data_IF_376302166166
#
_entry.id   IF_376302166166
#
_cell.length_a   1.000
_cell.length_b   1.000
_cell.length_c   1.000
_cell.angle_alpha   90.00
_cell.angle_beta   90.00
_cell.angle_gamma   90.00
#
_symmetry.space_group_name_H-M   'P 1'
#
loop_
_entity.id
_entity.type
_entity.pdbx_description
1 polymer ?
#
# COMPACT_ATOMS: atom_id res chain seq x y z
N UNK A 1 2.74 13.06 -11.14
CA UNK A 1 3.62 13.05 -10.49
C UNK A 1 3.93 11.71 -10.05
N UNK A 2 5.56 11.28 -9.77
CA UNK A 2 5.82 10.06 -8.87
C UNK A 2 5.37 10.00 -7.71
N UNK A 3 5.13 8.67 -6.75
CA UNK A 3 4.96 8.28 -5.51
C UNK A 3 6.74 8.92 -5.09
N UNK A 4 6.45 9.54 -3.71
CA UNK A 4 7.68 9.40 -3.12
C UNK A 4 7.64 8.90 -1.77
N UNK A 5 8.66 7.75 -1.17
CA UNK A 5 8.42 7.68 0.82
C UNK A 5 7.74 8.43 1.42
N UNK A 6 8.06 9.75 1.30
CA UNK A 6 7.46 10.64 2.45
C UNK A 6 6.18 10.93 2.21
N UNK A 7 5.67 10.86 0.95
CA UNK A 7 4.36 11.14 0.68
C UNK A 7 3.30 9.92 1.08
N UNK A 8 3.62 8.95 0.90
CA UNK A 8 3.08 7.67 1.06
C UNK A 8 3.07 7.02 2.59
N UNK A 9 4.21 7.85 3.48
CA UNK A 9 4.25 7.88 5.11
C UNK A 9 3.22 9.15 5.38
N UNK A 10 2.85 10.20 4.93
CA UNK A 10 2.33 11.08 5.06
C UNK A 10 0.38 10.50 4.76
N UNK A 11 0.29 10.00 3.67
CA UNK A 11 -1.03 9.45 3.83
C UNK A 11 -1.07 8.25 4.35
N UNK A 12 0.04 7.31 4.97
CA UNK A 12 -0.05 6.73 6.03
C UNK A 12 -1.02 7.37 7.42
N UNK A 13 -0.49 8.40 7.93
CA UNK A 13 -0.55 9.54 8.94
C UNK A 13 -2.00 9.55 8.63
N UNK A 14 -2.49 10.16 7.67
CA UNK A 14 -3.55 10.61 7.25
C UNK A 14 -4.33 9.75 7.63
N UNK A 15 -4.43 8.52 7.11
CA UNK A 15 -5.48 7.12 7.12
C UNK A 15 -5.24 7.22 8.87
N UNK A 16 -4.44 6.85 9.56
CA UNK A 16 -4.54 6.49 10.72
C UNK A 16 -5.23 7.59 11.93
N UNK A 17 -5.13 9.10 10.99
CA UNK A 17 -5.99 10.19 11.55
C UNK A 17 -7.25 10.23 11.48
N UNK A 18 -7.58 10.01 10.05
CA UNK A 18 -8.81 10.49 9.45
C UNK A 18 -9.47 9.00 9.26
N UNK A 19 -9.16 7.65 10.13
CA UNK A 19 -9.58 6.48 10.09
C UNK A 19 -10.99 6.18 9.04
N UNK A 20 -11.94 5.68 9.44
CA UNK A 20 -13.05 5.09 8.33
C UNK A 20 -13.71 6.37 7.39
N UNK A 21 -13.36 7.62 7.84
CA UNK A 21 -13.15 9.01 7.11
C UNK A 21 -12.67 8.93 5.76
N UNK A 22 -11.47 8.07 5.63
CA UNK A 22 -10.66 8.74 4.29
C UNK A 22 -10.74 7.54 3.45
N UNK A 23 -12.11 6.92 3.64
CA UNK A 23 -12.80 5.97 2.78
C UNK A 23 -13.21 7.24 1.10
N UNK A 24 -13.17 8.29 1.88
CA UNK A 24 -13.78 9.45 0.59
C UNK A 24 -12.33 9.94 -0.68
N UNK A 25 -11.30 9.30 0.19
CA UNK A 25 -10.25 9.66 -0.94
C UNK A 25 -9.75 8.41 -1.25
N UNK A 26 -10.07 7.18 -1.16
CA UNK A 26 -9.29 5.64 -1.34
C UNK A 26 -9.14 5.64 -3.10
N UNK A 27 -10.33 5.83 -3.73
CA UNK A 27 -9.97 6.16 -5.30
C UNK A 27 -9.03 6.45 -5.87
N UNK A 28 -8.48 7.55 -5.21
CA UNK A 28 -7.89 9.35 -5.80
C UNK A 28 -6.13 8.64 -5.21
N UNK A 29 -6.13 7.68 -4.05
CA UNK A 29 -5.21 7.37 -3.42
C UNK A 29 -4.32 6.20 -4.00
N UNK A 30 -5.41 5.12 -4.49
CA UNK A 30 -4.96 3.23 -4.35
C UNK A 30 -4.32 3.58 -6.06
N UNK A 31 -4.76 4.61 -7.12
CA UNK A 31 -3.62 4.87 -7.99
C UNK A 31 -2.08 4.65 -7.73
N UNK A 32 -1.62 5.74 -6.72
CA UNK A 32 -0.43 6.10 -6.39
C UNK A 32 0.19 5.19 -5.78
N UNK A 33 -0.22 3.96 -4.98
CA UNK A 33 0.13 3.10 -4.16
C UNK A 33 0.29 1.89 -5.43
N UNK A 34 -0.35 1.47 -6.37
CA UNK A 34 -0.21 0.67 -7.24
C UNK A 34 0.89 1.14 -8.17
N UNK A 35 1.75 2.26 -8.52
CA UNK A 35 2.34 2.66 -9.14
C UNK A 35 3.20 2.56 -8.16
N UNK A 36 3.52 2.80 -7.16
CA UNK A 36 4.62 2.64 -6.42
C UNK A 36 5.03 1.60 -6.18
N UNK A 37 3.78 0.38 -6.31
CA UNK A 37 4.60 -1.45 -6.54
C UNK A 37 5.36 -1.74 -7.55
N UNK A 38 4.95 -0.78 -8.68
CA UNK A 38 5.64 -1.02 -9.63
C UNK A 38 6.99 -0.09 -9.87
N UNK A 39 7.66 0.56 -9.20
CA UNK A 39 9.14 1.37 -8.76
C UNK A 39 10.03 0.47 -8.19
N UNK A 40 10.22 -0.26 -8.85
CA UNK A 40 11.11 -1.57 -8.06
C UNK A 40 12.68 -0.80 -7.71
N UNK A 41 13.23 -0.11 -8.34
CA UNK A 41 14.22 0.67 -7.99
C UNK A 41 14.42 1.30 -6.71
N UNK A 42 13.45 1.90 -6.31
CA UNK A 42 13.50 2.50 -5.07
C UNK A 42 12.66 1.58 -4.06
N UNK A 43 13.09 0.55 -3.23
CA UNK A 43 12.76 -0.64 -2.30
C UNK A 43 11.81 -0.05 -0.90
N UNK A 44 12.43 1.54 -0.96
CA UNK A 44 11.68 2.08 0.23
C UNK A 44 10.12 2.82 0.06
N UNK A 45 9.74 3.31 -1.27
CA UNK A 45 8.79 3.37 -1.87
C UNK A 45 7.78 2.22 -1.92
N UNK A 46 8.22 1.17 -2.19
CA UNK A 46 7.58 -0.21 -2.53
C UNK A 46 6.70 -0.49 -0.42
N UNK A 47 8.22 -0.16 0.53
CA UNK A 47 7.69 -0.47 1.66
C UNK A 47 7.23 0.20 1.88
N UNK A 48 7.02 1.79 1.75
CA UNK A 48 5.73 2.89 2.35
C UNK A 48 4.82 1.98 1.79
N UNK A 49 4.56 1.94 0.84
CA UNK A 49 3.42 1.91 -0.06
C UNK A 49 2.52 0.51 0.61
N UNK A 50 3.44 -0.65 1.43
CA UNK A 50 2.96 -1.72 2.16
C UNK A 50 2.36 -1.39 3.10
N UNK A 51 3.58 -0.39 3.88
CA UNK A 51 2.73 -0.01 5.06
C UNK A 51 1.59 1.01 4.82
N UNK A 52 1.33 1.95 4.32
CA UNK A 52 0.00 2.14 3.94
C UNK A 52 -1.49 1.26 3.51
N UNK A 53 -0.99 -0.06 2.91
CA UNK A 53 -2.05 -0.98 2.61
C UNK A 53 -2.35 -1.44 4.26
N UNK A 54 -1.27 -1.65 4.86
CA UNK A 54 -1.61 -2.23 5.93
C UNK A 54 -2.75 -1.41 7.51
N UNK A 55 -2.41 0.29 7.16
CA UNK A 55 -2.66 1.46 7.51
C UNK A 55 -4.41 1.43 7.39
N UNK A 56 -5.08 1.21 5.67
CA UNK A 56 -6.13 1.32 5.51
C UNK A 56 -6.71 -0.20 5.81
N UNK A 57 -6.09 -1.65 5.55
CA UNK A 57 -6.92 -2.63 6.28
C UNK A 57 -7.62 -2.14 7.46
N UNK A 58 -6.45 -1.93 8.59
CA UNK A 58 -6.85 -1.27 10.01
C UNK A 58 -7.64 -0.59 9.91
N UNK A 59 -8.11 0.83 9.48
CA UNK A 59 -8.84 1.95 9.56
C UNK A 59 -10.25 1.62 8.77
N UNK A 60 -10.25 0.93 8.02
CA UNK A 60 -11.24 0.70 7.17
C UNK A 60 -12.50 -0.31 6.93
N UNK A 61 -11.42 -1.44 7.65
CA UNK A 61 -12.50 -2.68 7.95
C UNK A 61 -12.78 -3.28 6.66
N UNK A 62 -13.92 -3.10 6.75
CA UNK A 62 -14.95 -3.82 5.83
C UNK A 62 -15.37 -3.19 4.76
N UNK A 63 -15.28 -1.87 4.84
CA UNK A 63 -15.01 -0.99 3.39
C UNK A 63 -13.98 -0.94 2.57
N UNK A 64 -12.68 -1.47 2.83
CA UNK A 64 -11.91 -2.17 2.09
C UNK A 64 -12.09 -3.14 0.93
N UNK A 65 -13.03 -3.73 1.47
CA UNK A 65 -13.66 -5.15 0.92
C UNK A 65 -13.53 -5.11 -0.65
N UNK A 66 -13.98 -4.14 -1.06
CA UNK A 66 -14.36 -3.73 -2.62
C UNK A 66 -12.75 -3.62 -3.54
N UNK A 67 -12.08 -3.65 -2.57
CA UNK A 67 -10.71 -2.49 -3.25
C UNK A 67 -9.71 -3.80 -3.17
N UNK A 68 -9.58 -4.96 -1.98
CA UNK A 68 -9.28 -6.24 -1.82
C UNK A 68 -8.50 -6.58 -2.95
N UNK A 69 -9.30 -7.40 -3.55
CA UNK A 69 -8.78 -7.98 -4.92
C UNK A 69 -7.91 -7.50 -5.86
N UNK A 70 -7.84 -6.42 -6.11
CA UNK A 70 -6.57 -5.88 -6.59
C UNK A 70 -5.70 -5.70 -6.10
N UNK A 71 -5.76 -4.96 -4.35
CA UNK A 71 -4.43 -4.54 -3.62
C UNK A 71 -3.98 -6.58 -3.57
N UNK A 72 -4.90 -7.19 -3.52
CA UNK A 72 -3.85 -8.48 -3.15
C UNK A 72 -3.43 -8.88 -4.68
N UNK A 73 -3.96 -8.66 -5.65
CA UNK A 73 -3.03 -8.76 -7.07
C UNK A 73 -1.86 -8.24 -7.15
N UNK A 74 -1.44 -7.32 -6.89
CA UNK A 74 -0.47 -6.41 -6.99
C UNK A 74 0.55 -7.10 -6.00
N UNK A 75 0.15 -7.01 -4.75
CA UNK A 75 0.61 -7.50 -3.26
C UNK A 75 1.42 -9.10 -3.79
N UNK A 76 0.48 -9.81 -4.68
CA UNK A 76 1.07 -10.97 -5.03
C UNK A 76 2.22 -11.09 -6.29
N UNK A 77 1.72 -9.99 -7.19
CA UNK A 77 2.76 -9.90 -8.33
C UNK A 77 4.32 -9.13 -7.45
N UNK A 78 4.05 -8.43 -6.73
CA UNK A 78 5.40 -8.15 -5.73
C UNK A 78 6.52 -8.75 -5.30
N UNK A 79 5.30 -9.83 -4.85
CA UNK A 79 5.79 -10.88 -4.49
C UNK A 79 6.84 -11.92 -5.38
N UNK A 80 5.95 -12.32 -6.27
CA UNK A 80 6.53 -13.01 -7.65
C UNK A 80 7.52 -12.22 -8.61
N UNK A 81 8.09 -10.92 -8.08
CA UNK A 81 8.82 -10.53 -8.77
C UNK A 81 10.43 -10.57 -8.16
N UNK A 82 11.30 -11.71 -8.72
CA UNK A 82 12.80 -11.85 -7.73
C UNK A 82 13.70 -10.41 -8.08
N UNK A 83 13.42 -10.14 -8.71
CA UNK A 83 14.39 -8.48 -8.48
C UNK A 83 14.15 -7.46 -7.09
N UNK A 84 12.64 -8.01 -6.55
CA UNK A 84 12.43 -7.12 -5.49
C UNK A 84 13.35 -6.93 -4.33
N UNK A 85 13.50 -6.23 -3.63
CA UNK A 85 14.65 -6.16 -2.29
C UNK A 85 13.63 -7.23 -1.32
N UNK A 86 14.65 -8.09 -0.98
CA UNK A 86 14.51 -8.97 -0.20
C UNK A 86 13.66 -8.66 1.27
N UNK A 87 13.83 -7.31 2.06
CA UNK A 87 13.36 -6.78 3.32
C UNK A 87 11.36 -6.66 2.81
N UNK A 88 11.56 -6.63 1.78
CA UNK A 88 10.24 -6.37 1.78
C UNK A 88 8.91 -7.27 1.26
N UNK A 89 9.45 -8.38 0.78
CA UNK A 89 8.73 -9.19 0.93
C UNK A 89 7.79 -9.79 2.23
N UNK A 90 8.83 -9.61 3.38
CA UNK A 90 8.51 -9.95 4.60
C UNK A 90 7.45 -9.15 5.10
N UNK A 91 7.34 -7.57 4.77
CA UNK A 91 6.16 -7.15 4.78
C UNK A 91 5.26 -7.63 4.40
N UNK A 92 5.04 -7.74 3.34
CA UNK A 92 3.96 -7.92 2.21
C UNK A 92 3.28 -9.04 2.99
N UNK A 93 3.87 -10.19 3.45
CA UNK A 93 3.40 -11.02 4.22
C UNK A 93 2.65 -10.75 5.55
N UNK A 94 2.98 -10.11 6.12
CA UNK A 94 2.50 -9.23 7.23
C UNK A 94 1.54 -8.42 6.99
N UNK A 95 1.10 -7.80 5.66
CA UNK A 95 0.07 -7.52 5.78
C UNK A 95 -1.24 -8.21 5.31
N UNK A 96 -1.20 -9.65 5.18
CA UNK A 96 -1.94 -10.41 5.12
C UNK A 96 -2.87 -10.75 6.27
N UNK A 97 -2.27 -10.47 7.41
CA UNK A 97 -2.24 -11.29 8.60
C UNK A 97 -3.42 -10.31 9.08
#
# INVERSE_FOLDING_TARGET
MHPNEDALVAIGTLVEVLGMNFIKYIDHVLPFIYEAFNNHSEYQICSAAVGVIGDLSCSLLDKLAPYCDQIMTRLFTCLANDKLHRSVKPQILSTFG
#
